data_IF_525945789714
#
_entry.id   IF_525945789714
#
_cell.length_a   1.000
_cell.length_b   1.000
_cell.length_c   1.000
_cell.angle_alpha   90.00
_cell.angle_beta   90.00
_cell.angle_gamma   90.00
#
_symmetry.space_group_name_H-M   'P 1'
#
loop_
_entity.id
_entity.type
_entity.pdbx_description
1 polymer ?
#
# COMPACT_ATOMS: atom_id res chain seq x y z
N UNK A 1 24.39 -43.34 48.26
CA UNK A 1 25.40 -44.12 46.97
C UNK A 1 25.22 -44.16 45.87
N UNK A 2 24.32 -44.39 45.57
CA UNK A 2 23.26 -44.77 43.78
C UNK A 2 22.76 -44.07 43.51
N UNK A 3 22.25 -42.46 43.98
CA UNK A 3 21.79 -40.91 43.53
C UNK A 3 22.81 -40.67 43.09
N UNK A 4 24.59 -40.63 42.96
CA UNK A 4 25.13 -39.93 41.86
C UNK A 4 25.70 -41.09 40.63
N UNK A 5 24.90 -42.30 40.25
CA UNK A 5 25.59 -43.17 39.40
C UNK A 5 24.17 -42.87 37.88
N UNK A 6 23.23 -42.64 38.28
CA UNK A 6 22.44 -42.80 37.35
C UNK A 6 21.85 -41.35 36.06
N UNK A 7 22.42 -40.27 36.59
CA UNK A 7 22.24 -38.72 36.39
C UNK A 7 23.36 -37.99 34.83
N UNK A 8 24.52 -38.46 34.68
CA UNK A 8 25.03 -38.70 33.57
C UNK A 8 24.46 -39.18 31.99
N UNK A 9 23.62 -39.64 31.85
CA UNK A 9 23.25 -40.04 31.14
C UNK A 9 21.84 -39.41 30.26
N UNK A 10 21.09 -38.55 31.10
CA UNK A 10 20.01 -37.89 30.37
C UNK A 10 20.53 -36.55 30.25
N UNK A 11 20.90 -35.94 29.74
CA UNK A 11 21.07 -34.80 28.64
C UNK A 11 19.99 -34.85 27.99
N UNK A 12 19.20 -34.11 28.63
CA UNK A 12 17.86 -33.85 27.50
C UNK A 12 18.24 -32.43 27.49
N UNK A 13 18.89 -32.51 26.24
CA UNK A 13 19.44 -31.05 25.42
C UNK A 13 17.53 -30.78 24.75
N UNK A 14 17.27 -29.89 26.05
CA UNK A 14 15.87 -29.03 25.79
C UNK A 14 16.56 -27.57 25.21
N UNK A 15 16.38 -27.29 24.12
CA UNK A 15 16.05 -25.99 23.59
C UNK A 15 14.88 -25.45 23.95
N UNK A 16 14.55 -24.57 25.05
CA UNK A 16 12.97 -24.55 25.43
C UNK A 16 12.84 -22.49 25.04
N UNK A 17 12.03 -22.52 24.56
CA UNK A 17 11.58 -20.85 24.10
C UNK A 17 10.94 -19.91 25.32
N UNK A 18 11.42 -20.74 26.83
CA UNK A 18 10.76 -19.07 27.62
C UNK A 18 11.17 -19.94 29.30
N UNK A 19 11.33 -18.78 30.10
CA UNK A 19 11.61 -19.29 31.38
C UNK A 19 10.62 -19.69 31.76
N UNK A 20 9.29 -20.05 31.05
CA UNK A 20 8.13 -20.11 32.28
C UNK A 20 7.54 -21.35 32.22
N UNK A 21 8.33 -22.12 31.05
CA UNK A 21 7.89 -23.66 30.82
C UNK A 21 9.34 -24.28 31.70
N UNK A 22 10.30 -23.60 32.43
CA UNK A 22 11.47 -24.50 33.54
C UNK A 22 10.27 -24.24 34.47
N UNK A 23 9.89 -23.68 35.00
CA UNK A 23 9.39 -24.01 36.39
C UNK A 23 8.84 -25.02 36.31
N UNK A 24 7.28 -24.88 35.59
CA UNK A 24 6.26 -26.26 35.50
C UNK A 24 6.97 -27.61 35.43
N UNK A 25 8.08 -28.08 34.28
CA UNK A 25 8.67 -28.87 34.44
C UNK A 25 9.51 -29.33 35.32
N UNK A 26 10.40 -28.49 36.24
CA UNK A 26 11.04 -28.74 37.49
C UNK A 26 10.10 -28.95 38.82
N UNK A 27 8.93 -28.34 38.45
CA UNK A 27 7.35 -28.91 39.46
C UNK A 27 6.99 -30.38 39.22
N UNK A 28 6.90 -30.45 37.84
CA UNK A 28 6.74 -31.77 37.48
C UNK A 28 7.66 -32.73 37.88
N UNK A 29 9.00 -32.63 37.47
CA UNK A 29 10.20 -33.17 38.07
C UNK A 29 10.25 -33.75 39.54
N UNK A 30 9.83 -32.52 40.37
CA UNK A 30 9.79 -32.68 41.42
C UNK A 30 8.52 -33.12 42.03
N UNK A 31 7.78 -33.07 41.45
CA UNK A 31 6.36 -34.24 41.75
C UNK A 31 6.50 -35.75 41.70
N UNK A 32 7.30 -36.15 40.32
CA UNK A 32 7.52 -37.30 40.04
C UNK A 32 8.82 -37.53 40.84
N UNK A 33 10.19 -36.92 41.50
CA UNK A 33 11.04 -37.69 42.21
C UNK A 33 10.33 -37.99 43.56
N UNK A 34 8.84 -37.24 44.24
CA UNK A 34 8.35 -37.55 45.43
C UNK A 34 7.77 -38.61 45.18
N UNK A 35 6.82 -38.80 44.03
CA UNK A 35 6.16 -39.91 43.79
C UNK A 35 7.25 -41.05 43.67
N UNK A 36 8.47 -41.10 43.26
CA UNK A 36 9.36 -42.04 43.09
C UNK A 36 10.11 -42.11 44.15
N UNK A 37 9.92 -41.19 45.27
CA UNK A 37 11.02 -41.31 46.72
C UNK A 37 9.77 -42.32 47.87
N UNK A 38 8.27 -41.90 47.13
CA UNK A 38 7.35 -42.72 48.35
C UNK A 38 7.10 -43.90 47.69
N UNK A 39 7.30 -44.45 46.61
CA UNK A 39 7.21 -45.94 45.79
C UNK A 39 8.86 -46.60 46.49
N UNK A 40 9.78 -45.96 46.36
CA UNK A 40 11.17 -46.66 46.86
C UNK A 40 11.03 -46.65 48.38
N UNK A 41 9.95 -46.08 48.90
CA UNK A 41 10.02 -46.36 50.52
C UNK A 41 9.33 -47.45 51.03
N UNK A 42 7.86 -48.24 49.95
CA UNK A 42 7.27 -48.76 50.08
C UNK A 42 7.71 -49.99 49.92
N UNK A 43 8.61 -50.58 48.61
CA UNK A 43 8.99 -51.27 48.03
C UNK A 43 10.78 -51.60 48.67
N UNK A 44 11.32 -50.55 49.54
CA UNK A 44 12.53 -50.94 50.38
C UNK A 44 12.53 -51.51 51.54
N UNK A 45 11.10 -51.73 52.28
CA UNK A 45 10.64 -52.68 53.44
C UNK A 45 10.40 -53.68 52.62
N UNK A 46 10.29 -54.57 51.39
CA UNK A 46 9.83 -55.76 50.85
C UNK A 46 10.77 -56.78 50.37
N UNK A 47 12.35 -56.12 50.31
CA UNK A 47 13.52 -56.60 50.41
C UNK A 47 14.18 -57.41 48.96
N UNK A 48 13.23 -56.76 48.18
CA UNK A 48 13.68 -57.46 46.53
C UNK A 48 14.20 -55.94 45.88
N UNK A 49 15.91 -56.25 45.95
CA UNK A 49 16.25 -54.94 44.93
C UNK A 49 16.08 -54.95 43.45
N UNK A 50 16.52 -56.10 42.47
CA UNK A 50 16.19 -55.80 41.24
C UNK A 50 14.82 -56.32 40.95
N UNK A 51 13.28 -56.31 41.61
CA UNK A 51 11.68 -56.10 41.25
C UNK A 51 11.63 -54.11 41.43
N UNK A 52 12.21 -53.85 42.56
CA UNK A 52 12.46 -52.17 42.65
C UNK A 52 12.95 -51.70 41.50
N UNK A 53 13.95 -52.13 41.08
CA UNK A 53 14.83 -51.38 40.06
C UNK A 53 13.90 -51.98 38.12
N UNK A 54 13.39 -52.89 38.11
CA UNK A 54 12.90 -53.26 37.17
C UNK A 54 10.94 -52.39 37.26
N UNK A 55 10.41 -52.14 38.20
CA UNK A 55 9.04 -51.34 38.23
C UNK A 55 9.69 -49.50 38.28
N UNK A 56 10.83 -49.54 39.29
CA UNK A 56 11.32 -47.90 38.79
C UNK A 56 11.63 -47.72 37.31
N UNK A 57 12.24 -48.34 36.82
CA UNK A 57 12.79 -47.99 35.37
C UNK A 57 11.37 -47.80 34.27
N UNK A 58 10.25 -48.67 34.22
CA UNK A 58 9.03 -49.21 33.76
C UNK A 58 8.50 -47.89 34.14
N UNK A 59 8.23 -47.52 35.17
CA UNK A 59 7.45 -45.85 35.54
C UNK A 59 7.96 -45.03 34.91
N UNK A 60 9.42 -45.03 34.75
CA UNK A 60 10.57 -43.70 34.19
C UNK A 60 9.62 -43.86 32.73
N UNK A 61 9.96 -44.69 31.77
CA UNK A 61 9.51 -45.02 30.83
C UNK A 61 8.37 -44.68 30.17
N UNK A 62 7.40 -45.03 30.93
CA UNK A 62 6.12 -44.82 30.96
C UNK A 62 6.26 -42.79 31.10
N UNK A 63 6.55 -42.18 32.45
CA UNK A 63 6.88 -40.60 32.77
C UNK A 63 7.30 -39.96 31.21
N UNK A 64 8.51 -41.06 30.74
CA UNK A 64 9.41 -40.25 29.24
C UNK A 64 8.22 -40.33 28.31
N UNK A 65 7.66 -41.36 28.21
CA UNK A 65 6.52 -41.84 26.83
C UNK A 65 5.36 -40.30 27.17
N UNK A 66 5.42 -40.34 28.38
CA UNK A 66 3.85 -38.75 28.67
C UNK A 66 4.83 -37.26 28.58
N UNK A 67 5.82 -37.43 28.64
CA UNK A 67 6.71 -35.92 28.67
C UNK A 67 7.06 -35.56 27.32
N UNK A 68 7.35 -36.75 26.63
CA UNK A 68 7.91 -36.69 25.06
C UNK A 68 6.36 -36.51 24.39
N UNK A 69 5.59 -36.97 24.50
CA UNK A 69 3.96 -36.72 23.71
C UNK A 69 3.47 -35.46 24.22
N UNK A 70 3.67 -34.97 25.48
CA UNK A 70 3.35 -33.65 25.82
C UNK A 70 4.12 -32.37 25.31
N UNK A 71 5.57 -32.86 24.97
CA UNK A 71 6.67 -31.82 24.06
C UNK A 71 6.56 -31.76 22.68
N UNK A 72 6.02 -32.81 22.37
CA UNK A 72 5.45 -33.21 20.68
C UNK A 72 4.05 -32.27 20.64
N UNK A 73 3.66 -31.94 21.47
CA UNK A 73 1.83 -31.53 21.58
C UNK A 73 2.00 -30.04 21.83
N UNK A 74 2.96 -29.80 22.78
CA UNK A 74 3.41 -28.41 22.73
C UNK A 74 4.41 -27.84 21.54
N UNK A 75 5.57 -28.42 21.10
CA UNK A 75 5.73 -27.94 20.00
C UNK A 75 5.19 -27.55 18.58
N UNK A 76 4.28 -28.81 19.10
CA UNK A 76 3.24 -28.52 17.69
C UNK A 76 2.47 -26.91 17.79
N UNK A 77 1.71 -27.00 18.67
CA UNK A 77 1.27 -25.74 19.09
C UNK A 77 2.16 -24.64 19.01
N UNK A 78 3.19 -24.11 19.63
CA UNK A 78 4.13 -23.18 19.76
C UNK A 78 4.48 -23.33 18.26
N UNK A 79 5.13 -23.98 17.19
CA UNK A 79 5.34 -23.65 15.79
C UNK A 79 3.80 -23.11 14.99
N UNK A 80 2.79 -23.82 15.34
CA UNK A 80 1.89 -23.00 14.78
C UNK A 80 1.37 -21.90 15.28
N UNK A 81 1.33 -21.49 16.07
CA UNK A 81 1.33 -19.97 16.69
C UNK A 81 2.67 -19.07 16.31
N UNK A 82 3.62 -19.73 16.36
CA UNK A 82 4.33 -18.80 15.80
C UNK A 82 4.26 -18.28 14.14
N UNK A 83 4.32 -19.51 13.49
CA UNK A 83 4.54 -19.37 12.03
C UNK A 83 2.80 -18.15 11.57
N UNK A 84 1.87 -18.35 12.45
CA UNK A 84 0.86 -17.79 12.17
C UNK A 84 0.88 -16.45 12.50
N UNK A 85 1.35 -15.79 13.84
CA UNK A 85 1.73 -14.07 14.53
C UNK A 85 2.97 -13.64 14.39
N UNK A 86 4.50 -14.66 13.70
CA UNK A 86 5.61 -14.04 13.80
C UNK A 86 5.80 -12.74 13.28
N UNK A 87 5.64 -12.48 11.86
CA UNK A 87 5.41 -11.31 10.98
C UNK A 87 4.46 -10.54 11.36
N UNK A 88 3.19 -10.90 12.33
CA UNK A 88 2.38 -9.64 12.40
C UNK A 88 3.02 -9.23 13.77
N UNK A 89 3.64 -9.75 14.71
CA UNK A 89 4.13 -9.13 15.61
C UNK A 89 5.40 -8.16 15.55
N UNK A 90 6.25 -8.34 14.66
CA UNK A 90 6.82 -7.32 14.12
C UNK A 90 6.27 -6.15 13.77
N UNK A 91 5.47 -6.23 13.41
CA UNK A 91 4.34 -5.10 12.26
C UNK A 91 3.52 -4.59 13.65
N UNK A 92 4.66 -3.35 14.21
CA UNK A 92 4.02 -2.57 15.50
C UNK A 92 2.78 -0.91 14.98
N UNK A 93 2.89 -0.99 13.63
CA UNK A 93 2.17 0.08 12.82
C UNK A 93 0.81 -0.42 12.45
N UNK A 94 0.93 -1.41 11.50
CA UNK A 94 0.00 -2.27 10.84
C UNK A 94 -1.71 -2.03 11.12
N UNK A 95 -1.54 -2.14 12.45
CA UNK A 95 -3.24 -2.28 13.11
C UNK A 95 -3.73 -0.70 13.37
N UNK A 96 -3.00 -0.13 14.20
CA UNK A 96 -3.11 1.57 13.92
C UNK A 96 -3.09 2.28 12.90
N UNK A 97 -2.40 2.10 11.69
CA UNK A 97 -2.31 2.32 10.71
C UNK A 97 -4.27 2.33 9.78
N UNK A 98 -4.15 1.37 9.68
CA UNK A 98 -5.54 -0.01 9.07
C UNK A 98 -6.52 1.01 10.07
N UNK A 99 -6.93 1.51 10.64
CA UNK A 99 -7.62 1.98 11.71
C UNK A 99 -7.47 3.20 11.31
N UNK A 100 -7.29 3.72 11.16
CA UNK A 100 -6.96 5.43 11.12
C UNK A 100 -6.84 5.96 9.37
N UNK A 101 -6.48 5.12 8.68
CA UNK A 101 -6.34 5.21 7.42
C UNK A 101 -7.36 5.48 6.67
N UNK A 102 -8.30 4.59 6.84
CA UNK A 102 -9.42 4.76 6.09
C UNK A 102 -10.02 6.13 7.11
N UNK A 103 -10.36 6.57 7.87
CA UNK A 103 -10.84 7.73 8.16
C UNK A 103 -9.83 9.03 7.29
N UNK A 104 -8.99 9.18 7.22
CA UNK A 104 -7.92 10.07 6.77
C UNK A 104 -8.28 10.32 5.38
N UNK A 105 -8.51 9.44 4.14
CA UNK A 105 -9.20 9.75 2.85
C UNK A 105 -10.59 9.88 2.78
N UNK A 106 -11.69 9.94 3.84
CA UNK A 106 -12.64 9.98 3.86
C UNK A 106 -13.19 11.24 3.32
N UNK A 107 -14.50 11.26 2.44
CA UNK A 107 -14.33 12.84 1.90
C UNK A 107 -14.40 14.05 2.93
N UNK A 108 -15.31 13.66 4.20
CA UNK A 108 -15.44 14.08 5.15
C UNK A 108 -14.08 15.21 6.30
N UNK A 109 -13.29 14.06 6.00
CA UNK A 109 -11.83 14.51 6.80
C UNK A 109 -11.08 15.37 5.59
N UNK A 110 -11.12 15.14 3.99
CA UNK A 110 -10.33 15.68 3.10
C UNK A 110 -11.09 16.79 2.88
N UNK A 111 -12.34 17.42 2.72
CA UNK A 111 -13.01 18.41 3.00
C UNK A 111 -12.20 19.56 3.77
N UNK A 112 -12.75 19.10 5.09
CA UNK A 112 -12.06 19.75 6.46
C UNK A 112 -10.59 20.37 6.27
N UNK A 113 -10.23 19.48 5.87
CA UNK A 113 -8.38 19.80 5.84
C UNK A 113 -8.71 20.86 4.29
N UNK A 114 -9.51 21.02 3.22
CA UNK A 114 -8.94 22.51 2.53
C UNK A 114 -10.00 23.29 2.91
N UNK A 115 -11.40 22.96 3.62
CA UNK A 115 -12.28 24.40 3.91
C UNK A 115 -11.62 25.02 4.72
N UNK A 116 -11.06 24.61 6.11
CA UNK A 116 -9.90 25.10 6.97
C UNK A 116 -8.95 26.47 6.69
N UNK A 117 -8.22 25.60 5.36
CA UNK A 117 -7.25 26.70 4.48
C UNK A 117 -7.96 27.58 3.75
N UNK A 118 -8.94 27.47 3.63
CA UNK A 118 -9.73 28.20 2.42
C UNK A 118 -10.45 29.23 3.10
N UNK A 119 -10.96 28.87 4.73
CA UNK A 119 -11.40 30.09 5.57
C UNK A 119 -10.25 30.98 6.14
N UNK A 120 -9.50 30.73 6.51
CA UNK A 120 -8.30 31.00 6.91
C UNK A 120 -7.92 32.15 5.37
N UNK A 121 -7.76 31.76 4.62
CA UNK A 121 -7.80 32.87 3.15
C UNK A 121 -8.68 33.82 3.00
N UNK A 122 -9.86 33.42 3.34
CA UNK A 122 -10.82 34.51 3.29
C UNK A 122 -10.95 35.74 4.47
N UNK A 123 -10.43 35.06 5.64
CA UNK A 123 -10.19 36.11 6.72
C UNK A 123 -8.84 36.69 6.37
N UNK A 124 -8.13 36.49 6.19
CA UNK A 124 -6.86 37.30 5.64
C UNK A 124 -7.11 38.28 4.58
N UNK A 125 -8.07 37.81 3.58
CA UNK A 125 -8.55 38.53 2.55
C UNK A 125 -9.33 39.73 2.94
N UNK A 126 -10.22 39.77 4.21
CA UNK A 126 -10.80 40.78 4.63
C UNK A 126 -10.19 41.45 5.83
N UNK A 127 -8.73 41.82 6.39
CA UNK A 127 -8.23 42.71 6.77
C UNK A 127 -7.86 43.47 6.06
N UNK A 128 -7.83 44.54 6.24
CA UNK A 128 -7.38 45.80 5.08
C UNK A 128 -6.16 45.66 5.37
N UNK A 129 -5.28 45.52 6.41
CA UNK A 129 -3.64 45.90 6.65
C UNK A 129 -2.99 44.49 5.90
N UNK A 130 -3.55 43.10 5.78
CA UNK A 130 -2.97 42.44 4.54
C UNK A 130 -2.76 42.43 3.43
N UNK A 131 -1.73 41.93 2.83
CA UNK A 131 -1.39 41.80 1.44
C UNK A 131 -2.36 40.89 1.07
N UNK A 132 -3.21 40.84 -0.28
CA UNK A 132 -3.88 39.81 -0.37
C UNK A 132 -3.29 38.21 -0.38
N UNK A 133 -3.77 37.58 -0.01
CA UNK A 133 -3.43 36.43 0.05
C UNK A 133 -3.30 35.56 -0.68
N UNK A 134 -2.00 35.40 -1.42
CA UNK A 134 -1.22 35.27 -2.80
C UNK A 134 -0.92 33.37 -3.12
N UNK A 135 -1.73 33.05 -3.24
CA UNK A 135 -1.34 31.34 -3.38
C UNK A 135 -2.15 30.25 -3.72
N UNK A 136 -1.87 28.66 -3.79
CA UNK A 136 -2.47 27.84 -4.25
C UNK A 136 -2.99 27.92 -2.71
N UNK A 137 -4.49 27.13 -2.58
CA UNK A 137 -4.89 26.39 -1.40
C UNK A 137 -4.57 25.42 -1.06
N UNK A 138 -4.10 24.46 -1.93
CA UNK A 138 -3.20 23.21 -1.72
C UNK A 138 -1.82 23.00 -2.96
N UNK A 139 -1.31 21.85 -2.95
CA UNK A 139 -0.31 21.97 -3.94
C UNK A 139 -0.03 20.53 -3.97
N UNK A 140 -0.32 19.46 -5.44
CA UNK A 140 -0.15 18.24 -4.98
C UNK A 140 1.25 18.01 -6.15
N UNK A 141 2.13 17.22 -4.80
CA UNK A 141 3.35 16.97 -5.94
C UNK A 141 3.20 15.20 -6.40
N UNK A 142 3.75 15.26 -7.65
CA UNK A 142 4.04 13.92 -8.17
C UNK A 142 5.14 13.64 -8.14
N UNK A 143 6.20 12.83 -8.15
CA UNK A 143 7.74 12.46 -8.28
C UNK A 143 7.89 11.19 -9.27
N UNK A 144 7.33 10.50 -9.63
CA UNK A 144 7.26 9.41 -11.16
C UNK A 144 5.81 9.26 -11.68
N UNK A 145 6.96 9.15 -13.05
CA UNK A 145 5.58 8.88 -14.62
C UNK A 145 5.61 7.48 -14.42
N UNK A 146 6.27 6.45 -14.05
CA UNK A 146 5.86 5.49 -13.84
C UNK A 146 4.03 5.00 -12.79
N UNK A 147 4.59 5.15 -11.65
CA UNK A 147 4.15 4.91 -10.48
C UNK A 147 2.83 5.76 -10.48
N UNK A 148 2.36 6.75 -11.55
CA UNK A 148 1.25 7.38 -12.47
C UNK A 148 0.40 6.56 -13.65
N UNK A 149 1.18 5.72 -14.04
CA UNK A 149 0.77 5.00 -15.36
C UNK A 149 -0.01 3.47 -14.33
N UNK A 150 1.40 2.95 -13.14
CA UNK A 150 0.54 1.58 -12.44
C UNK A 150 -0.68 2.49 -11.04
N UNK A 151 -0.75 3.74 -11.30
CA UNK A 151 -2.38 3.78 -10.39
C UNK A 151 -3.27 3.94 -11.29
N UNK A 152 -2.86 4.74 -12.39
CA UNK A 152 -4.37 4.48 -13.55
C UNK A 152 -4.43 3.05 -14.21
N UNK A 153 -3.56 2.41 -14.26
CA UNK A 153 -3.96 0.67 -14.56
C UNK A 153 -4.96 -0.06 -13.23
N UNK A 154 -4.37 0.15 -12.33
CA UNK A 154 -5.36 -0.02 -11.00
C UNK A 154 -6.67 0.70 -11.03
N UNK A 155 -6.67 1.93 -11.31
CA UNK A 155 -8.20 2.47 -10.98
C UNK A 155 -8.92 2.17 -12.00
N UNK A 156 -8.21 1.98 -13.48
CA UNK A 156 -9.13 1.70 -14.80
C UNK A 156 -9.54 -0.12 -14.86
N UNK A 157 -8.68 -0.81 -14.07
CA UNK A 157 -8.82 -1.91 -13.61
C UNK A 157 -10.06 -2.35 -12.77
N UNK A 158 -10.02 -1.84 -11.79
CA UNK A 158 -11.10 -1.49 -11.00
C UNK A 158 -12.77 -1.21 -11.68
N UNK A 159 -12.66 -0.03 -12.30
CA UNK A 159 -13.84 0.71 -13.53
C UNK A 159 -14.02 -0.27 -14.34
N UNK A 160 -13.53 -1.22 -14.73
CA UNK A 160 -13.83 -2.15 -16.08
C UNK A 160 -14.93 -3.01 -15.70
N UNK A 161 -14.55 -3.28 -13.62
CA UNK A 161 -15.11 -4.39 -13.50
C UNK A 161 -16.42 -3.77 -12.68
N UNK A 162 -17.11 -2.82 -12.63
CA UNK A 162 -17.76 -1.99 -12.07
C UNK A 162 -19.25 -2.43 -12.58
N UNK A 163 -20.12 -2.94 -12.52
CA UNK A 163 -21.29 -3.70 -13.53
C UNK A 163 -22.39 -2.01 -12.95
N UNK A 164 -22.32 -1.04 -12.10
CA UNK A 164 -22.80 -0.11 -11.38
C UNK A 164 -22.42 1.10 -12.00
N UNK A 165 -21.40 1.22 -13.08
CA UNK A 165 -21.27 2.13 -13.88
C UNK A 165 -21.81 2.50 -15.45
N UNK A 166 -21.97 3.07 -15.89
CA UNK A 166 -22.82 3.56 -17.09
C UNK A 166 -21.50 2.80 -18.13
N UNK A 167 -21.44 2.80 -19.63
CA UNK A 167 -20.65 2.48 -20.36
C UNK A 167 -19.63 3.82 -21.22
N UNK A 168 -20.56 4.65 -20.87
CA UNK A 168 -20.35 6.47 -21.21
C UNK A 168 -19.31 7.13 -20.11
N UNK A 169 -19.83 6.66 -18.94
CA UNK A 169 -18.97 7.08 -17.59
C UNK A 169 -17.89 6.04 -17.31
N UNK A 170 -17.69 5.27 -18.27
CA UNK A 170 -16.05 4.40 -17.93
C UNK A 170 -15.45 5.03 -18.63
N UNK A 171 -15.90 5.80 -20.14
CA UNK A 171 -15.33 6.26 -20.95
C UNK A 171 -14.70 7.36 -20.82
N UNK A 172 -15.44 8.25 -20.02
CA UNK A 172 -15.18 9.33 -19.45
C UNK A 172 -14.13 9.56 -19.02
N UNK A 173 -14.21 8.12 -17.92
CA UNK A 173 -13.24 8.25 -16.61
C UNK A 173 -12.02 7.68 -17.36
N UNK A 174 -12.04 6.73 -18.12
CA UNK A 174 -10.62 6.15 -19.23
C UNK A 174 -9.73 7.51 -19.35
N UNK A 175 -11.05 8.60 -20.12
CA UNK A 175 -10.34 9.66 -20.48
C UNK A 175 -9.60 11.02 -19.88
N UNK A 176 -10.41 11.05 -18.60
CA UNK A 176 -9.73 11.71 -17.02
C UNK A 176 -8.73 10.95 -17.00
N UNK A 177 -8.00 9.66 -16.37
CA UNK A 177 -7.24 8.81 -16.23
C UNK A 177 -6.13 8.79 -17.57
N UNK A 178 -6.40 8.65 -18.43
CA UNK A 178 -4.94 8.25 -19.44
C UNK A 178 -4.96 9.81 -19.93
N UNK A 179 -5.39 10.69 -20.03
CA UNK A 179 -5.79 12.07 -20.90
C UNK A 179 -5.37 13.12 -19.96
N UNK A 180 -6.78 13.36 -19.42
CA UNK A 180 -6.56 14.58 -18.61
C UNK A 180 -5.51 14.65 -17.55
N UNK A 181 -4.95 13.91 -16.42
CA UNK A 181 -4.24 13.38 -15.87
C UNK A 181 -2.79 14.00 -16.39
N UNK A 182 -2.34 12.96 -16.88
CA UNK A 182 -1.18 13.20 -17.31
C UNK A 182 -0.90 14.32 -18.49
N UNK A 183 -1.57 14.82 -18.76
CA UNK A 183 -1.86 16.55 -19.32
C UNK A 183 -1.25 17.44 -18.38
N UNK A 184 -2.40 17.41 -17.38
CA UNK A 184 -1.69 18.34 -16.09
C UNK A 184 -0.36 17.85 -15.32
N UNK A 185 -0.54 16.20 -15.29
CA UNK A 185 1.36 16.98 -14.70
C UNK A 185 2.45 16.49 -15.83
N UNK A 186 2.16 17.44 -16.78
CA UNK A 186 2.87 17.34 -18.04
C UNK A 186 3.40 15.80 -18.47
N UNK A 187 2.71 14.98 -18.48
CA UNK A 187 3.33 13.20 -18.59
C UNK A 187 2.77 12.82 -20.16
N UNK A 188 3.48 12.09 -21.29
CA UNK A 188 2.69 11.72 -21.89
C UNK A 188 1.40 10.79 -21.85
N UNK A 189 0.65 10.93 -22.75
CA UNK A 189 -0.85 10.46 -22.66
C UNK A 189 -1.01 9.02 -22.21
N UNK A 190 -1.22 8.11 -21.93
CA UNK A 190 -1.45 7.05 -22.07
C UNK A 190 -2.38 6.48 -23.43
N UNK A 191 -2.56 5.12 -23.84
CA UNK A 191 -3.30 4.34 -24.93
C UNK A 191 -4.77 4.61 -24.18
N UNK A 192 -5.63 4.98 -24.59
CA UNK A 192 -7.14 4.71 -25.17
C UNK A 192 -6.70 3.53 -26.55
N UNK A 193 -7.20 2.35 -25.48
CA UNK A 193 -7.78 1.00 -26.39
C UNK A 193 -8.40 1.21 -27.06
N UNK A 194 -8.55 1.26 -28.03
CA UNK A 194 -9.92 1.55 -28.58
C UNK A 194 -11.17 0.96 -28.30
N UNK A 195 -12.45 1.38 -28.11
CA UNK A 195 -13.88 0.65 -27.78
C UNK A 195 -14.13 -0.36 -28.99
N UNK A 196 -13.23 -1.68 -29.69
CA UNK A 196 -13.98 -1.95 -30.40
C UNK A 196 -13.78 -3.70 -30.38
N UNK A 197 -14.68 -4.88 -29.96
CA UNK A 197 -14.32 -6.23 -29.66
C UNK A 197 -15.27 -6.74 -28.82
N UNK A 198 -16.10 -6.50 -27.65
CA UNK A 198 -16.89 -6.96 -26.77
C UNK A 198 -18.39 -6.53 -27.01
N UNK A 199 -18.90 -6.40 -28.16
CA UNK A 199 -19.99 -6.37 -28.59
C UNK A 199 -20.07 -7.23 -29.84
N UNK A 200 -20.12 -8.01 -30.39
CA UNK A 200 -20.23 -8.94 -31.71
C UNK A 200 -20.57 -10.42 -31.80
N UNK A 201 -20.89 -11.10 -30.63
CA UNK A 201 -21.06 -12.11 -30.62
C UNK A 201 -22.62 -12.39 -30.25
N UNK A 202 -24.06 -12.67 -31.24
CA UNK A 202 -25.17 -12.73 -31.07
C UNK A 202 -25.73 -12.34 -31.99
N UNK A 203 -25.78 -12.27 -33.50
CA UNK A 203 -26.70 -12.31 -34.52
C UNK A 203 -25.96 -13.39 -35.51
N UNK A 204 -27.30 -13.96 -35.44
CA UNK A 204 -27.18 -15.01 -36.76
C UNK A 204 -26.95 -14.50 -38.21
N UNK A 205 -26.57 -14.92 -39.16
CA UNK A 205 -26.80 -14.61 -40.97
C UNK A 205 -27.75 -14.62 -41.28
N UNK A 206 -28.58 -14.09 -41.48
CA UNK A 206 -29.25 -14.30 -42.70
C UNK A 206 -29.03 -13.25 -43.60
N UNK A 207 -28.75 -14.15 -45.10
CA UNK A 207 -28.42 -13.41 -46.27
C UNK A 207 -29.56 -12.80 -46.97
N UNK A 208 -30.01 -11.52 -47.37
CA UNK A 208 -29.90 -10.88 -48.54
C UNK A 208 -29.88 -9.72 -48.75
N UNK A 209 -29.37 -9.59 -49.73
CA UNK A 209 -28.45 -7.97 -50.19
C UNK A 209 -29.95 -6.65 -51.06
N UNK A 210 -28.86 -5.74 -50.58
CA UNK A 210 -28.95 -5.03 -51.62
C UNK A 210 -28.52 -2.89 -51.09
N UNK A 211 -27.37 -2.78 -51.91
CA UNK A 211 -26.86 -1.63 -51.33
C UNK A 211 -28.23 -0.20 -51.84
N UNK A 212 -28.15 0.83 -50.51
CA UNK A 212 -28.72 2.06 -50.92
C UNK A 212 -27.57 3.09 -49.78
N UNK A 213 -26.82 3.88 -50.24
CA UNK A 213 -26.57 5.25 -49.73
C UNK A 213 -27.46 6.15 -49.30
N UNK A 214 -27.26 6.31 -47.33
CA UNK A 214 -27.41 7.52 -47.21
C UNK A 214 -26.75 7.88 -46.04
N UNK A 215 -26.60 9.53 -46.55
CA UNK A 215 -25.53 10.26 -44.69
C UNK A 215 -26.39 9.57 -43.62
N UNK A 216 -25.48 9.26 -42.20
CA UNK A 216 -25.68 9.97 -41.34
C UNK A 216 -24.31 10.06 -40.72
N UNK A 217 -23.94 11.00 -40.37
CA UNK A 217 -22.98 11.45 -39.67
C UNK A 217 -22.66 11.36 -38.42
N UNK A 218 -22.24 10.14 -38.14
CA UNK A 218 -21.74 9.46 -36.79
C UNK A 218 -20.99 10.24 -36.08
N UNK A 219 -21.07 11.29 -35.27
CA UNK A 219 -20.81 12.07 -34.39
C UNK A 219 -19.74 11.68 -33.53
N UNK A 220 -18.35 11.46 -34.13
CA UNK A 220 -17.18 10.62 -33.66
C UNK A 220 -17.02 11.40 -32.30
N UNK A 221 -17.30 11.08 -31.18
CA UNK A 221 -16.85 11.43 -29.53
C UNK A 221 -15.95 12.32 -30.35
N UNK A 222 -16.33 13.71 -29.95
CA UNK A 222 -14.56 14.60 -30.08
C UNK A 222 -13.64 14.18 -29.08
N UNK A 223 -12.31 13.88 -29.05
CA UNK A 223 -11.37 14.07 -28.26
C UNK A 223 -11.05 14.88 -27.51
N UNK A 224 -12.15 15.37 -26.19
CA UNK A 224 -12.31 16.30 -25.56
C UNK A 224 -11.07 17.02 -24.94
N UNK A 225 -9.66 16.12 -25.27
CA UNK A 225 -8.17 17.16 -24.70
C UNK A 225 -7.23 16.89 -26.21
N UNK A 226 -8.04 17.11 -27.53
CA UNK A 226 -6.81 16.68 -28.55
C UNK A 226 -6.05 18.01 -28.76
N UNK A 227 -6.62 19.13 -28.25
CA UNK A 227 -5.70 20.70 -28.37
C UNK A 227 -4.82 20.58 -27.60
N UNK A 228 -4.53 19.83 -26.56
CA UNK A 228 -3.96 20.14 -25.44
C UNK A 228 -2.19 19.91 -25.30
N UNK A 229 -2.38 18.54 -26.05
CA UNK A 229 -1.06 17.33 -26.07
C UNK A 229 0.35 17.87 -26.91
N UNK A 230 0.29 18.99 -27.46
CA UNK A 230 1.30 19.68 -28.04
C UNK A 230 2.08 20.72 -27.16
N UNK A 231 1.17 21.29 -26.54
CA UNK A 231 1.63 22.59 -25.75
C UNK A 231 2.28 22.19 -24.67
N UNK A 232 1.94 20.90 -24.03
CA UNK A 232 2.29 20.05 -22.82
C UNK A 232 3.08 19.31 -22.73
N UNK A 233 3.99 18.44 -24.35
CA UNK A 233 4.75 18.09 -24.18
C UNK A 233 6.22 19.25 -24.68
N UNK A 234 6.30 20.40 -24.91
CA UNK A 234 7.31 21.59 -24.74
C UNK A 234 7.43 21.97 -23.24
N UNK A 235 6.17 21.53 -22.18
CA UNK A 235 6.06 22.37 -21.02
C UNK A 235 6.91 20.60 -19.72
N UNK A 236 7.29 19.69 -20.56
CA UNK A 236 7.44 18.36 -19.96
C UNK A 236 8.89 18.70 -19.84
N UNK A 237 10.05 19.72 -20.49
CA UNK A 237 11.09 19.86 -20.82
C UNK A 237 11.74 20.67 -19.92
N UNK A 238 10.30 21.39 -19.06
CA UNK A 238 10.95 22.47 -17.63
C UNK A 238 10.68 21.76 -16.50
N UNK A 239 11.95 22.16 -15.76
CA UNK A 239 11.95 21.22 -14.33
C UNK A 239 10.89 22.14 -13.25
N UNK A 240 10.53 23.11 -13.24
CA UNK A 240 9.96 24.33 -12.68
C UNK A 240 8.18 24.31 -12.88
N UNK A 241 7.61 23.42 -13.87
CA UNK A 241 6.34 23.59 -14.61
C UNK A 241 5.49 23.43 -13.03
N UNK A 242 4.00 24.39 -13.34
CA UNK A 242 3.23 24.08 -12.48
C UNK A 242 1.72 24.55 -13.40
N UNK A 243 1.00 23.45 -13.11
CA UNK A 243 -0.38 24.04 -13.19
C UNK A 243 -1.44 24.11 -12.75
N UNK A 244 -2.17 25.16 -12.77
CA UNK A 244 -3.42 25.96 -11.62
C UNK A 244 -4.52 25.11 -12.14
N UNK A 245 -5.27 24.60 -11.45
CA UNK A 245 -6.74 24.15 -11.64
C UNK A 245 -7.47 24.98 -10.14
N UNK A 246 -8.72 25.24 -10.82
CA UNK A 246 -9.43 25.97 -9.93
C UNK A 246 -10.41 24.53 -9.93
N UNK A 247 -11.02 24.20 -8.64
CA UNK A 247 -11.59 22.74 -8.32
C UNK A 247 -12.65 22.83 -7.17
N UNK A 248 -14.01 22.52 -7.60
CA UNK A 248 -14.88 21.78 -6.35
C UNK A 248 -14.69 21.31 -5.52
N UNK A 249 -15.26 20.61 -4.55
CA UNK A 249 -14.96 19.54 -3.18
C UNK A 249 -14.94 18.16 -4.11
N UNK A 250 -15.64 18.20 -5.29
CA UNK A 250 -15.38 16.56 -5.90
C UNK A 250 -13.99 16.36 -6.69
N UNK A 251 -13.44 17.68 -7.37
CA UNK A 251 -12.45 17.61 -8.04
C UNK A 251 -11.24 17.27 -7.04
N UNK A 252 -11.31 18.37 -6.17
CA UNK A 252 -10.67 17.74 -4.88
C UNK A 252 -10.41 16.51 -4.17
N UNK A 253 -11.02 16.35 -3.99
CA UNK A 253 -11.36 14.52 -3.19
C UNK A 253 -10.79 13.92 -4.13
N UNK A 254 -10.84 14.00 -5.58
CA UNK A 254 -10.10 13.31 -6.16
C UNK A 254 -8.43 13.33 -6.06
N UNK A 255 -8.67 14.38 -6.67
CA UNK A 255 -6.61 14.92 -6.49
C UNK A 255 -6.10 14.42 -5.57
N UNK A 256 -6.79 14.55 -4.63
CA UNK A 256 -6.12 14.66 -3.01
C UNK A 256 -5.77 12.69 -2.72
N UNK A 257 -7.09 11.91 -3.12
CA UNK A 257 -6.96 10.50 -2.99
C UNK A 257 -6.11 10.41 -3.99
N UNK A 258 -6.37 10.31 -5.51
CA UNK A 258 -5.03 9.89 -6.39
C UNK A 258 -3.56 10.48 -5.93
N UNK A 259 -3.32 11.55 -5.52
CA UNK A 259 -2.52 11.75 -4.65
C UNK A 259 -1.91 10.41 -3.27
N UNK A 260 -2.63 10.95 -2.92
CA UNK A 260 -2.49 9.30 -1.94
C UNK A 260 -2.15 7.87 -2.21
N UNK A 261 -2.80 7.62 -3.41
CA UNK A 261 -2.23 6.80 -3.79
C UNK A 261 -1.17 6.30 -4.92
N UNK A 262 -0.75 7.40 -5.68
CA UNK A 262 1.17 7.53 -6.13
C UNK A 262 2.00 7.36 -5.36
N UNK A 263 1.68 8.12 -3.98
CA UNK A 263 2.29 8.28 -2.79
C UNK A 263 2.61 6.98 -1.94
N UNK A 264 1.38 6.62 -1.78
CA UNK A 264 1.86 4.84 -1.46
C UNK A 264 2.36 4.08 -2.98
N UNK A 265 2.24 3.74 -3.91
CA UNK A 265 2.48 3.36 -5.01
C UNK A 265 4.23 3.38 -4.73
N UNK A 266 4.80 4.81 -4.72
CA UNK A 266 6.02 5.28 -4.40
C UNK A 266 7.01 4.54 -3.36
N UNK A 267 6.16 4.65 -2.43
CA UNK A 267 7.11 4.16 -1.30
C UNK A 267 6.94 2.83 -0.77
N UNK A 268 5.79 1.84 -1.74
CA UNK A 268 6.21 0.23 -1.93
C UNK A 268 7.32 0.39 -3.13
N UNK A 269 7.38 0.76 -3.74
CA UNK A 269 8.29 0.81 -5.01
C UNK A 269 9.67 0.92 -4.41
N UNK A 270 9.95 2.28 -3.92
CA UNK A 270 11.07 2.55 -2.98
C UNK A 270 11.34 1.14 -2.11
N UNK A 271 10.99 0.98 -1.04
CA UNK A 271 10.51 -0.54 -0.14
C UNK A 271 11.41 -1.71 -1.71
N UNK A 272 11.01 -1.99 -2.46
CA UNK A 272 10.94 -3.10 -3.39
C UNK A 272 12.81 -2.83 -3.42
N UNK A 273 12.99 -1.52 -4.55
CA UNK A 273 14.26 -1.41 -4.73
C UNK A 273 15.65 -1.06 -3.70
N UNK A 274 15.10 -0.98 -2.44
CA UNK A 274 15.46 -1.15 -1.69
C UNK A 274 16.31 -2.70 -1.14
N UNK A 275 15.42 -3.34 -1.20
CA UNK A 275 15.37 -4.61 -0.83
C UNK A 275 16.20 -5.58 -1.63
N UNK A 276 16.27 -5.10 -2.73
CA UNK A 276 16.80 -5.46 -4.60
C UNK A 276 18.37 -4.99 -3.93
N UNK A 277 18.55 -4.10 -3.83
CA UNK A 277 20.07 -3.45 -3.59
C UNK A 277 20.44 -4.05 -2.10
N UNK A 278 20.14 -4.31 -0.89
CA UNK A 278 20.57 -5.48 0.07
C UNK A 278 20.51 -6.58 -0.42
N UNK A 279 19.83 -6.95 -1.25
CA UNK A 279 19.82 -8.60 -1.52
C UNK A 279 21.18 -9.02 -2.31
N UNK A 280 21.46 -7.91 -3.30
CA UNK A 280 22.31 -7.64 -4.38
C UNK A 280 23.98 -7.30 -3.23
N UNK A 281 24.37 -6.45 -2.44
CA UNK A 281 24.56 -6.23 -1.67
C UNK A 281 25.56 -7.39 -0.85
N UNK A 282 24.41 -8.45 0.00
CA UNK A 282 24.72 -9.76 0.99
C UNK A 282 25.14 -10.43 -0.45
N UNK A 283 24.55 -10.82 -1.44
CA UNK A 283 25.09 -11.72 -2.65
C UNK A 283 26.51 -11.21 -2.62
N UNK A 284 26.85 -10.17 -2.75
CA UNK A 284 28.30 -9.78 -3.15
C UNK A 284 29.37 -9.77 -2.11
N UNK A 285 28.51 -9.47 -0.44
CA UNK A 285 29.49 -9.70 0.34
C UNK A 285 29.43 -11.68 0.90
N UNK A 286 28.82 -12.49 0.64
CA UNK A 286 28.83 -13.86 0.45
C UNK A 286 30.00 -14.15 -0.42
N UNK A 287 29.87 -13.81 -2.09
CA UNK A 287 30.43 -13.94 -2.70
C UNK A 287 32.07 -13.91 -2.30
N UNK A 288 32.54 -12.55 -1.92
CA UNK A 288 33.83 -12.62 -1.31
C UNK A 288 34.12 -12.65 0.13
N UNK A 289 33.33 -13.13 0.92
CA UNK A 289 33.65 -13.92 1.96
C UNK A 289 33.44 -15.39 2.14
N UNK A 290 32.69 -16.19 1.10
CA UNK A 290 32.68 -17.04 1.57
C UNK A 290 33.58 -18.48 -0.09
N UNK A 291 33.78 -17.39 -1.02
CA UNK A 291 34.17 -17.94 -2.02
C UNK A 291 33.25 -18.84 -2.78
N UNK A 292 32.21 -18.81 -2.70
CA UNK A 292 30.63 -19.82 -3.14
C UNK A 292 29.47 -18.97 -3.12
N UNK A 293 28.61 -19.11 -4.20
CA UNK A 293 27.75 -18.71 -4.76
C UNK A 293 26.24 -19.53 -3.90
N UNK A 294 26.01 -19.36 -2.82
CA UNK A 294 25.04 -20.29 -2.32
C UNK A 294 23.42 -20.03 -3.02
N UNK A 295 23.03 -21.09 -3.46
CA UNK A 295 21.81 -20.97 -3.89
C UNK A 295 20.26 -20.70 -2.79
N UNK A 296 19.04 -20.31 -3.46
CA UNK A 296 18.48 -19.59 -2.64
C UNK A 296 18.12 -20.87 -1.71
N UNK A 297 18.07 -21.83 -1.88
CA UNK A 297 17.71 -23.07 -1.26
C UNK A 297 18.42 -23.37 0.14
N UNK A 298 20.18 -23.17 0.10
CA UNK A 298 21.08 -22.73 1.16
C UNK A 298 20.88 -21.99 2.49
N UNK A 299 19.62 -20.97 2.12
CA UNK A 299 19.61 -20.32 3.58
C UNK A 299 19.47 -21.16 4.85
N UNK A 300 19.74 -20.91 6.05
CA UNK A 300 19.55 -21.66 7.09
C UNK A 300 18.64 -21.84 7.25
N UNK A 301 17.83 -20.69 7.57
CA UNK A 301 16.03 -20.41 8.25
C UNK A 301 15.15 -21.39 7.48
N UNK A 302 15.18 -21.95 5.59
CA UNK A 302 14.84 -22.55 4.82
C UNK A 302 15.57 -24.31 5.32
N UNK A 303 16.73 -24.13 5.22
CA UNK A 303 17.02 -25.71 5.83
C UNK A 303 16.36 -25.92 7.04
N UNK A 304 16.17 -25.41 7.97
CA UNK A 304 15.82 -25.77 9.22
C UNK A 304 14.13 -25.91 9.31
N UNK A 305 13.37 -25.49 8.24
CA UNK A 305 12.45 -25.13 8.13
C UNK A 305 11.38 -24.40 9.08
N UNK A 306 12.22 -23.17 9.28
CA UNK A 306 11.92 -21.80 10.08
C UNK A 306 11.10 -21.12 9.11
N UNK A 307 11.64 -21.21 7.76
CA UNK A 307 10.64 -20.04 6.66
C UNK A 307 10.74 -21.03 5.61
N UNK A 308 9.61 -20.66 5.02
CA UNK A 308 9.07 -21.07 3.64
C UNK A 308 9.92 -20.52 2.49
N UNK A 309 10.66 -20.97 1.77
CA UNK A 309 10.88 -20.27 0.52
C UNK A 309 10.06 -19.57 -0.33
N UNK A 310 10.23 -18.28 -0.32
CA UNK A 310 9.36 -17.52 -1.41
C UNK A 310 9.74 -17.87 -2.82
N UNK A 311 8.52 -18.18 -3.09
CA UNK A 311 8.82 -18.13 -4.86
C UNK A 311 9.04 -16.93 -5.62
N UNK A 312 8.75 -15.79 -4.91
CA UNK A 312 8.88 -14.20 -5.45
C UNK A 312 10.10 -14.15 -5.79
N UNK A 313 10.62 -13.75 -6.70
CA UNK A 313 12.31 -13.04 -6.44
C UNK A 313 12.44 -11.46 -6.03
N UNK A 314 13.09 -11.13 -5.47
CA UNK A 314 13.28 -9.65 -5.10
C UNK A 314 13.34 -8.70 -5.78
N UNK A 315 13.58 -8.81 -7.44
CA UNK A 315 13.03 -7.82 -8.24
C UNK A 315 11.70 -7.92 -9.04
N UNK A 316 10.86 -8.51 -8.23
CA UNK A 316 9.73 -8.94 -9.22
C UNK A 316 8.51 -8.41 -7.41
N UNK A 317 9.20 -8.44 -6.85
CA UNK A 317 8.49 -7.40 -5.29
C UNK A 317 7.21 -6.50 -5.98
N UNK A 318 7.73 -5.60 -6.24
CA UNK A 318 6.85 -4.65 -6.75
C UNK A 318 5.73 -4.70 -7.62
N UNK A 319 6.33 -5.84 -8.90
CA UNK A 319 5.05 -6.46 -9.86
C UNK A 319 3.87 -7.19 -9.23
N UNK A 320 4.50 -8.10 -8.32
CA UNK A 320 3.66 -9.30 -7.57
C UNK A 320 2.67 -8.08 -6.68
N UNK A 321 3.19 -7.07 -5.75
CA UNK A 321 2.43 -6.54 -4.83
C UNK A 321 1.06 -5.77 -5.88
N UNK A 322 1.23 -5.09 -7.14
CA UNK A 322 0.35 -4.77 -8.08
C UNK A 322 -0.77 -5.68 -8.59
N UNK A 323 -0.46 -6.54 -8.81
CA UNK A 323 -1.09 -8.06 -9.10
C UNK A 323 -1.71 -8.69 -7.62
N UNK A 324 -1.68 -8.56 -7.21
CA UNK A 324 -2.05 -8.89 -5.29
C UNK A 324 -2.90 -7.80 -5.19
N UNK A 325 -3.05 -6.65 -5.15
CA UNK A 325 -3.64 -5.67 -5.25
C UNK A 325 -4.75 -5.50 -6.44
N UNK A 326 -4.66 -5.77 -7.81
CA UNK A 326 -5.54 -6.17 -8.85
C UNK A 326 -6.63 -7.72 -8.13
N UNK A 327 -5.82 -8.69 -7.41
CA UNK A 327 -7.14 -9.69 -7.38
C UNK A 327 -7.64 -9.19 -5.85
N UNK A 328 -7.08 -8.73 -4.81
CA UNK A 328 -8.06 -8.24 -3.67
C UNK A 328 -9.20 -7.55 -4.31
N UNK A 329 -9.04 -6.84 -5.76
CA UNK A 329 -10.25 -5.45 -6.29
C UNK A 329 -11.15 -6.57 -6.92
N UNK A 330 -10.48 -7.74 -7.27
CA UNK A 330 -11.14 -8.85 -8.18
C UNK A 330 -12.53 -9.49 -7.12
N UNK A 331 -11.89 -9.41 -5.96
CA UNK A 331 -12.24 -10.22 -4.70
C UNK A 331 -12.01 -11.77 -4.81
N UNK A 332 -10.98 -11.95 -5.63
CA UNK A 332 -9.61 -13.06 -5.63
C UNK A 332 -9.12 -13.17 -4.85
N UNK A 333 -8.55 -12.75 -3.43
CA UNK A 333 -7.96 -12.22 -2.34
C UNK A 333 -8.86 -12.21 -1.32
N UNK A 334 -8.41 -12.90 -0.49
CA UNK A 334 -8.90 -12.30 1.26
C UNK A 334 -8.25 -11.47 1.87
N UNK A 335 -8.73 -10.31 2.35
CA UNK A 335 -7.85 -9.17 3.11
C UNK A 335 -7.00 -9.85 3.48
N UNK A 336 -6.97 -10.87 4.46
CA UNK A 336 -6.22 -11.31 5.57
C UNK A 336 -5.30 -11.86 4.67
N UNK A 337 -5.34 -12.41 4.00
CA UNK A 337 -4.28 -13.59 3.14
C UNK A 337 -3.26 -12.49 2.30
N UNK A 338 -3.96 -10.98 1.87
CA UNK A 338 -3.24 -10.29 0.90
C UNK A 338 -2.36 -9.37 2.36
N UNK A 339 -2.79 -9.16 3.30
CA UNK A 339 -1.51 -8.52 4.20
C UNK A 339 -0.31 -9.22 4.71
N UNK A 340 -1.04 -10.56 4.70
CA UNK A 340 0.12 -11.79 4.89
C UNK A 340 0.97 -12.05 4.24
N UNK A 341 0.35 -12.07 3.38
CA UNK A 341 1.48 -12.50 1.86
C UNK A 341 2.55 -11.09 1.71
N UNK A 342 2.03 -9.61 1.70
CA UNK A 342 2.35 -8.14 1.88
C UNK A 342 3.53 -8.20 3.19
N UNK A 343 3.88 -8.89 4.18
CA UNK A 343 4.33 -9.10 5.27
C UNK A 343 5.56 -9.80 5.09
N UNK A 344 5.17 -10.69 4.10
CA UNK A 344 6.36 -11.88 3.86
C UNK A 344 6.93 -11.06 2.91
N UNK A 345 6.70 -10.74 2.03
CA UNK A 345 7.36 -9.07 1.03
C UNK A 345 8.42 -8.63 1.27
N UNK A 346 7.34 -7.37 2.29
CA UNK A 346 7.80 -6.35 2.94
C UNK A 346 8.22 -5.47 4.58
N UNK A 347 7.56 -6.83 4.96
CA UNK A 347 7.79 -7.00 6.45
C UNK A 347 7.09 -5.79 7.11
N UNK A 348 7.81 -5.00 7.77
CA UNK A 348 7.52 -4.24 8.56
C UNK A 348 6.99 -2.86 7.78
N UNK A 349 7.34 -2.85 6.50
CA UNK A 349 7.12 -1.33 5.77
C UNK A 349 5.93 -2.27 5.24
N UNK A 350 5.21 -3.28 5.40
CA UNK A 350 3.82 -3.49 4.45
C UNK A 350 2.71 -2.87 4.49
N UNK A 351 2.60 -2.36 5.67
CA UNK A 351 1.39 -1.74 6.39
C UNK A 351 0.87 -0.66 5.67
N UNK A 352 1.78 0.32 4.78
CA UNK A 352 1.50 1.26 3.52
C UNK A 352 0.38 1.10 2.97
N UNK A 353 0.43 -0.70 2.38
CA UNK A 353 -0.23 -0.89 0.94
C UNK A 353 -1.74 -1.73 1.55
N UNK A 354 -1.91 -1.57 2.91
CA UNK A 354 -3.15 -2.29 4.05
C UNK A 354 -4.68 -2.30 3.19
N UNK A 355 -4.75 -0.92 2.72
CA UNK A 355 -6.14 -0.37 2.67
C UNK A 355 -5.81 0.11 0.70
N UNK A 356 -5.37 -0.34 -0.13
CA UNK A 356 -4.99 0.48 -1.23
C UNK A 356 -6.62 -0.34 -2.16
N UNK A 357 -7.19 -1.14 -1.37
CA UNK A 357 -8.72 -1.89 -1.89
C UNK A 357 -10.01 -0.74 -1.61
N UNK A 358 -9.23 0.14 -0.64
CA UNK A 358 -10.48 1.18 0.17
C UNK A 358 -9.73 2.21 -1.01
N UNK A 359 -8.82 3.02 -0.62
CA UNK A 359 -8.78 3.60 -1.59
C UNK A 359 -8.61 3.91 -2.94
N UNK A 360 -8.51 2.72 -3.35
CA UNK A 360 -9.07 2.46 -4.86
C UNK A 360 -10.76 2.40 -5.64
N UNK A 361 -11.60 1.96 -4.30
CA UNK A 361 -12.66 2.01 -4.40
C UNK A 361 -13.18 3.27 -4.25
N UNK A 362 -12.72 4.00 -3.28
CA UNK A 362 -12.70 5.59 -3.20
C UNK A 362 -12.70 6.73 -4.30
N UNK A 363 -11.27 6.15 -5.11
CA UNK A 363 -10.65 6.91 -6.07
C UNK A 363 -12.07 6.79 -7.30
N UNK A 364 -12.28 5.62 -7.62
CA UNK A 364 -13.55 5.24 -8.38
C UNK A 364 -14.62 5.85 -8.13
N UNK A 365 -15.84 5.66 -6.83
CA UNK A 365 -16.45 6.30 -7.17
C UNK A 365 -16.45 7.65 -6.78
N UNK A 366 -15.60 8.71 -6.70
CA UNK A 366 -15.33 9.87 -6.84
C UNK A 366 -15.47 10.22 -8.30
N UNK A 367 -14.65 9.76 -9.04
CA UNK A 367 -14.59 9.79 -10.53
C UNK A 367 -16.05 9.61 -11.37
N UNK A 368 -16.90 8.36 -10.48
CA UNK A 368 -18.09 8.68 -11.03
C UNK A 368 -18.91 9.71 -10.91
N UNK A 369 -18.75 10.89 -9.25
CA UNK A 369 -19.08 11.57 -9.17
C UNK A 369 -18.67 12.56 -10.51
N UNK A 370 -17.70 13.12 -10.67
CA UNK A 370 -16.97 13.78 -11.74
C UNK A 370 -17.63 13.49 -12.60
N UNK A 371 -17.81 12.58 -13.42
CA UNK A 371 -18.27 12.83 -14.69
C UNK A 371 -19.90 12.41 -14.86
N UNK A 372 -20.54 12.38 -13.73
CA UNK A 372 -22.42 12.58 -13.28
C UNK A 372 -22.87 13.50 -13.02
N UNK A 373 -21.98 14.74 -12.43
CA UNK A 373 -21.69 15.99 -12.43
C UNK A 373 -21.93 17.27 -13.34
N UNK A 374 -22.69 17.94 -13.62
CA UNK A 374 -22.33 19.33 -14.60
C UNK A 374 -21.61 20.20 -14.57
N UNK A 375 -21.36 20.16 -12.68
CA UNK A 375 -20.17 21.69 -12.47
C UNK A 375 -19.10 21.10 -13.01
N UNK A 376 -18.94 19.90 -12.31
CA UNK A 376 -17.47 19.36 -12.47
C UNK A 376 -16.58 19.01 -14.19
N UNK A 377 -18.12 18.94 -15.04
CA UNK A 377 -18.00 18.55 -16.25
C UNK A 377 -17.72 20.24 -16.87
N UNK A 378 -18.02 21.36 -17.12
CA UNK A 378 -18.24 22.67 -16.87
C UNK A 378 -16.92 23.04 -16.24
N UNK A 379 -16.61 22.52 -15.17
CA UNK A 379 -14.88 23.23 -14.55
C UNK A 379 -14.01 22.79 -15.59
N UNK A 380 -13.86 21.40 -15.73
CA UNK A 380 -13.19 20.83 -16.60
C UNK A 380 -12.92 21.81 -18.38
N UNK A 381 -14.48 22.02 -18.97
CA UNK A 381 -14.05 22.49 -19.89
C UNK A 381 -13.41 24.20 -19.77
N UNK A 382 -14.13 24.98 -18.58
CA UNK A 382 -13.26 25.94 -18.42
C UNK A 382 -12.03 25.87 -18.60
N UNK A 383 -11.52 24.43 -17.86
CA UNK A 383 -9.71 24.91 -17.54
C UNK A 383 -9.18 24.48 -19.08
N UNK A 384 -9.88 23.70 -19.68
CA UNK A 384 -9.45 23.37 -20.77
C UNK A 384 -9.51 24.72 -21.92
N UNK A 385 -10.62 25.87 -21.72
CA UNK A 385 -10.62 26.68 -22.68
C UNK A 385 -9.28 27.82 -22.15
N UNK A 386 -9.01 27.80 -20.72
CA UNK A 386 -7.93 28.50 -19.75
C UNK A 386 -6.86 28.25 -20.46
N UNK A 387 -6.79 26.88 -20.31
CA UNK A 387 -5.10 26.17 -21.01
C UNK A 387 -4.80 26.68 -22.20
N UNK A 388 -5.64 26.62 -23.07
CA UNK A 388 -5.51 27.33 -25.08
C UNK A 388 -4.91 28.88 -24.21
N UNK A 389 -5.48 29.47 -23.71
CA UNK A 389 -5.17 31.28 -23.18
C UNK A 389 -3.91 31.32 -22.60
N UNK A 390 -3.24 30.16 -22.20
CA UNK A 390 -1.85 30.24 -21.03
C UNK A 390 -2.28 30.89 -19.53
N UNK A 391 -3.33 30.71 -19.13
CA UNK A 391 -4.03 30.62 -18.02
C UNK A 391 -4.24 29.87 -16.76
N UNK A 392 -3.58 28.80 -17.20
CA UNK A 392 -3.47 27.62 -16.21
C UNK A 392 -2.34 27.02 -15.84
N UNK A 393 -1.53 27.82 -15.94
CA UNK A 393 0.24 28.19 -15.21
C UNK A 393 0.89 27.71 -16.33
N UNK A 394 2.17 27.08 -15.89
CA UNK A 394 3.60 26.60 -16.69
C UNK A 394 4.39 26.84 -16.12
N UNK A 395 5.99 27.53 -16.50
CA UNK A 395 7.27 27.76 -15.84
C UNK A 395 7.14 28.74 -14.86
N UNK A 396 7.61 28.33 -13.56
CA UNK A 396 7.75 29.25 -12.66
C UNK A 396 8.34 30.67 -13.13
N UNK A 397 8.99 30.58 -14.18
CA UNK A 397 10.05 31.62 -14.26
C UNK A 397 9.02 32.65 -14.97
N UNK A 398 7.73 32.41 -15.70
CA UNK A 398 6.68 33.31 -16.17
C UNK A 398 5.64 33.62 -15.38
N UNK A 399 5.42 33.10 -14.14
CA UNK A 399 4.51 33.13 -13.39
C UNK A 399 3.82 34.98 -13.32
N UNK A 400 4.77 35.85 -13.14
CA UNK A 400 4.54 36.92 -12.99
C UNK A 400 4.09 37.47 -14.37
N UNK A 401 4.17 37.58 -15.38
CA UNK A 401 3.57 37.79 -16.54
C UNK A 401 2.14 37.17 -16.85
N UNK A 402 1.95 36.04 -16.16
CA UNK A 402 0.83 35.21 -16.37
C UNK A 402 -0.27 35.77 -15.24
N UNK A 403 -0.19 36.48 -14.10
CA UNK A 403 -0.99 36.79 -13.60
C UNK A 403 -2.41 37.33 -13.75
N UNK A 404 -2.63 38.92 -14.88
CA UNK A 404 -3.74 38.97 -15.14
C UNK A 404 -4.96 37.92 -15.40
N UNK A 405 -4.17 36.84 -16.47
CA UNK A 405 -4.43 35.87 -17.22
C UNK A 405 -4.95 34.77 -15.94
N UNK A 406 -3.89 34.44 -15.26
CA UNK A 406 -4.61 33.50 -13.72
C UNK A 406 -5.81 34.48 -13.36
N UNK A 407 -5.74 35.48 -12.87
CA UNK A 407 -6.68 36.29 -11.59
C UNK A 407 -8.08 36.61 -12.93
N UNK A 408 -7.96 36.56 -14.46
CA UNK A 408 -9.28 36.86 -15.21
C UNK A 408 -9.91 34.73 -14.98
N UNK A 409 -8.88 34.08 -15.13
CA UNK A 409 -9.56 32.48 -14.68
C UNK A 409 -10.35 32.25 -13.76
N UNK A 410 -9.41 32.91 -12.30
CA UNK A 410 -9.70 32.71 -11.15
C UNK A 410 -11.61 33.01 -10.90
N UNK A 411 -11.86 34.45 -11.36
CA UNK A 411 -13.17 35.27 -11.07
C UNK A 411 -14.39 34.28 -12.44
N UNK A 412 -13.53 34.32 -13.51
CA UNK A 412 -14.70 32.46 -14.17
C UNK A 412 -14.85 31.42 -13.49
N UNK A 413 -13.51 31.16 -12.88
CA UNK A 413 -14.02 29.67 -11.91
C UNK A 413 -14.95 29.96 -10.57
N UNK A 414 -14.98 31.25 -9.91
CA UNK A 414 -15.64 32.06 -8.69
C UNK A 414 -16.90 31.83 -8.81
N UNK A 415 -17.16 32.28 -10.36
CA UNK A 415 -18.64 33.14 -11.18
C UNK A 415 -19.29 31.53 -11.29
N UNK A 416 -18.77 30.52 -11.81
CA UNK A 416 -19.37 29.32 -12.42
C UNK A 416 -19.74 28.00 -10.77
N UNK A 417 -18.70 28.34 -9.71
CA UNK A 417 -18.96 28.17 -8.20
C UNK A 417 -19.22 29.00 -7.74
N UNK A 418 -20.69 29.61 -7.83
CA UNK A 418 -20.99 30.39 -7.25
C UNK A 418 -22.02 30.09 -6.31
N UNK A 419 -22.25 28.66 -6.11
CA UNK A 419 -22.67 28.35 -4.72
C UNK A 419 -22.28 27.37 -4.11
N UNK A 420 -21.05 26.53 -4.25
CA UNK A 420 -19.78 25.71 -4.36
C UNK A 420 -18.31 26.43 -3.63
N UNK A 421 -17.72 26.04 -2.71
CA UNK A 421 -16.47 26.18 -2.34
C UNK A 421 -15.52 26.40 -3.42
N UNK A 422 -14.97 27.39 -4.26
CA UNK A 422 -13.79 26.81 -5.13
C UNK A 422 -12.67 27.34 -4.78
N UNK A 423 -12.04 25.94 -4.23
CA UNK A 423 -10.81 26.10 -4.50
C UNK A 423 -9.50 26.05 -5.75
N UNK A 424 -8.62 27.27 -5.73
CA UNK A 424 -7.40 26.98 -5.60
C UNK A 424 -6.58 26.11 -5.38
N UNK A 425 -5.90 24.69 -6.72
CA UNK A 425 -4.89 24.16 -6.64
C UNK A 425 -4.03 24.22 -7.84
N UNK A 426 -2.54 24.10 -7.22
CA UNK A 426 -1.50 23.63 -7.85
C UNK A 426 -1.58 22.31 -8.49
N UNK A 427 -0.83 22.11 -9.26
CA UNK A 427 -0.20 20.45 -9.56
C UNK A 427 1.29 20.31 -9.82
N UNK A 428 2.52 19.73 -9.97
CA UNK A 428 3.53 20.03 -10.28
C UNK A 428 3.79 18.03 -10.00
N UNK A 429 4.89 18.05 -10.92
CA UNK A 429 5.66 16.94 -11.13
C UNK A 429 7.46 17.22 -10.85
N UNK A 430 7.68 16.50 -10.10
CA UNK A 430 9.05 17.00 -9.46
C UNK A 430 9.69 15.60 -10.16
N UNK A 431 10.59 16.23 -11.30
CA UNK A 431 11.16 15.52 -12.00
C UNK A 431 12.71 15.21 -11.42
N UNK A 432 13.09 14.25 -10.49
CA UNK A 432 14.07 14.11 -9.42
C UNK A 432 15.34 13.75 -11.03
N UNK A 433 16.21 14.94 -10.89
CA UNK A 433 17.19 14.59 -11.06
C UNK A 433 18.06 14.89 -9.65
N UNK A 434 18.82 13.94 -8.54
CA UNK A 434 19.33 13.48 -7.34
C UNK A 434 18.34 13.41 -5.84
N UNK A 435 17.72 12.21 -6.39
CA UNK A 435 17.02 11.65 -4.73
C UNK A 435 18.48 11.06 -4.02
N UNK A 436 19.28 11.34 -3.95
CA UNK A 436 20.08 10.43 -2.75
C UNK A 436 20.56 11.37 -1.39
N UNK A 437 19.73 12.60 -1.62
CA UNK A 437 19.98 12.79 -0.37
C UNK A 437 19.09 14.01 -0.11
N UNK A 438 17.76 13.21 0.83
CA UNK A 438 16.66 14.34 1.38
C UNK A 438 15.87 13.15 2.17
N UNK A 439 16.18 12.94 3.58
CA UNK A 439 15.15 12.59 4.75
C UNK A 439 14.96 14.09 5.43
N UNK A 440 13.97 14.19 4.99
CA UNK A 440 12.87 15.47 6.19
C UNK A 440 11.62 16.04 5.02
N UNK A 441 10.52 15.52 5.32
CA UNK A 441 9.38 16.10 5.31
C UNK A 441 8.18 15.91 5.51
N UNK A 442 8.22 14.10 5.99
CA UNK A 442 6.85 13.28 5.25
C UNK A 442 5.95 12.93 6.97
N UNK A 443 6.79 13.39 7.82
CA UNK A 443 6.27 12.67 9.23
C UNK A 443 5.53 13.86 10.02
N UNK A 444 4.60 14.84 9.70
CA UNK A 444 3.74 15.61 10.02
C UNK A 444 2.36 15.41 10.44
N UNK A 445 1.93 14.02 10.13
CA UNK A 445 1.16 13.89 11.53
C UNK A 445 0.81 12.82 12.02
N UNK A 446 0.57 12.60 13.37
CA UNK A 446 0.33 11.63 14.72
C UNK A 446 1.75 10.99 14.72
N UNK A 447 2.75 11.64 15.86
CA UNK A 447 3.65 11.19 16.80
C UNK A 447 3.80 11.47 17.92
N UNK A 448 2.64 11.52 18.66
CA UNK A 448 2.81 11.88 20.17
C UNK A 448 3.95 11.15 21.00
N UNK A 449 5.20 11.23 21.13
CA UNK A 449 6.50 10.83 21.66
C UNK A 449 6.20 10.56 23.19
N UNK A 450 5.95 9.24 23.04
CA UNK A 450 5.56 8.68 24.50
C UNK A 450 7.41 8.43 24.87
N UNK A 451 7.94 9.76 25.94
CA UNK A 451 8.76 9.73 26.39
C UNK A 451 8.87 8.51 27.33
N UNK A 452 9.94 7.60 27.20
CA UNK A 452 9.94 6.29 28.15
C UNK A 452 11.35 5.95 28.92
N UNK A 453 11.70 6.53 29.88
CA UNK A 453 13.03 6.64 30.32
C UNK A 453 13.70 5.46 30.41
N UNK A 454 15.03 5.68 30.19
CA UNK A 454 16.27 5.24 30.15
C UNK A 454 17.28 5.24 30.85
N UNK A 455 17.11 5.16 32.22
CA UNK A 455 18.68 5.05 33.21
C UNK A 455 19.71 4.76 32.48
N UNK A 456 20.59 5.78 32.39
CA UNK A 456 21.93 5.29 32.50
C UNK A 456 23.06 5.10 33.87
N UNK A 457 23.80 3.98 33.66
CA UNK A 457 24.72 3.67 34.87
C UNK A 457 26.15 4.76 35.01
#
# INVERSE_FOLDING_TARGET
MLFTAIFPYVTIDIVLPCSYDIHFICEGLKKALKSFTFDFKILFISGFPHRIHYVCLLRLKTKEEEWREAQRGFNKIWREQNEKYYLKSLDHQGINFKQNDTKVFRSKMLLNEIETLYDERQEQASDDNAAPPSGPHMTFMYDDSQILEDAAALIIHHVKRQSGIHKDDKYKIKQIIYHFIPDMLFIRRGELSDVEEEDEEETEPDEDGTKKHNGTTSTKSKLLFSHTAATQQKLSNCDDAYNLFYVNNNWYIFLRLHQILCSRLLRIYAQAEKQIEEDAREREWERNVLGLKREKNDNPAIQLRLKEPMDIDVEDHYSAALEMVRNLLDGNMETSQYEDQLREMFTIHAYIAFTMDKLIQSIVRQLQHIVSDEICVQVTDLYLSEFANKATGGSLSTQASRGSAESAYQHKAEQLMSDENCFKVRLSLLIYQDALECPKFIDSCACIVVYSTRIRK
#
